data_IF_332669172660
#
_entry.id   IF_332669172660
#
_cell.length_a   1.000
_cell.length_b   1.000
_cell.length_c   1.000
_cell.angle_alpha   90.00
_cell.angle_beta   90.00
_cell.angle_gamma   90.00
#
_symmetry.space_group_name_H-M   'P 1'
#
loop_
_entity.id
_entity.type
_entity.pdbx_description
1 polymer ?
#
# COMPACT_ATOMS: atom_id res chain seq x y z
N UNK A 1 -14.70 -19.50 -10.62
CA UNK A 1 -13.35 -19.71 -10.52
C UNK A 1 -12.99 -19.00 -11.58
N UNK A 2 -12.00 -17.91 -11.46
CA UNK A 2 -10.96 -17.28 -12.01
C UNK A 2 -9.67 -18.22 -12.41
N UNK A 3 -9.85 -18.79 -14.20
CA UNK A 3 -8.21 -19.62 -14.50
C UNK A 3 -6.91 -18.68 -14.36
N UNK A 4 -6.55 -18.61 -13.60
CA UNK A 4 -5.52 -18.04 -13.60
C UNK A 4 -4.45 -19.01 -14.52
N UNK A 5 -3.73 -17.61 -15.65
CA UNK A 5 -2.90 -18.37 -16.34
C UNK A 5 -1.68 -18.33 -15.33
N UNK A 6 -1.15 -19.04 -15.06
CA UNK A 6 -0.02 -19.16 -14.11
C UNK A 6 1.18 -18.15 -14.76
N UNK A 7 1.45 -17.38 -13.89
CA UNK A 7 2.70 -16.60 -14.38
C UNK A 7 3.76 -17.50 -13.67
N UNK A 8 5.08 -17.88 -14.63
CA UNK A 8 5.82 -18.93 -14.04
C UNK A 8 6.48 -18.50 -12.80
N UNK A 9 6.50 -17.11 -12.41
CA UNK A 9 7.21 -16.29 -11.09
C UNK A 9 6.61 -15.41 -10.63
N UNK A 10 7.38 -14.33 -10.05
CA UNK A 10 6.87 -13.05 -9.42
C UNK A 10 8.13 -11.75 -9.71
N UNK A 11 8.14 -11.45 -10.07
CA UNK A 11 9.17 -9.77 -10.53
C UNK A 11 8.65 -8.72 -9.54
N UNK A 12 9.54 -8.59 -8.25
CA UNK A 12 9.26 -7.52 -7.40
C UNK A 12 9.48 -6.10 -8.08
N UNK A 13 8.85 -5.36 -8.49
CA UNK A 13 8.95 -3.97 -8.88
C UNK A 13 8.38 -3.14 -7.62
N UNK A 14 8.45 -3.13 -6.20
CA UNK A 14 8.66 -2.72 -5.08
C UNK A 14 10.17 -2.08 -4.76
N UNK A 15 10.03 -1.01 -4.00
CA UNK A 15 11.32 -0.15 -3.40
C UNK A 15 12.01 -1.64 -2.59
N UNK A 16 13.59 -1.19 -3.17
CA UNK A 16 14.47 -1.78 -2.74
C UNK A 16 14.71 -2.55 -1.38
N UNK A 17 14.16 -1.75 -0.37
CA UNK A 17 14.33 -2.20 1.27
C UNK A 17 13.45 -3.26 1.75
N UNK A 18 12.37 -3.70 0.67
CA UNK A 18 11.34 -4.38 0.76
C UNK A 18 12.10 -6.30 0.11
N UNK A 19 13.54 -6.23 -0.35
CA UNK A 19 13.93 -7.44 -1.07
C UNK A 19 14.30 -8.36 -0.38
N UNK A 20 14.27 -9.33 -0.01
CA UNK A 20 14.25 -10.86 0.12
C UNK A 20 15.86 -11.38 -0.17
N UNK A 21 15.73 -10.86 -1.17
CA UNK A 21 17.01 -10.97 -2.40
C UNK A 21 18.28 -10.69 -1.82
N UNK A 22 18.50 -9.01 -1.83
CA UNK A 22 18.95 -8.18 -1.52
C UNK A 22 19.62 -8.19 -0.09
N UNK A 23 18.39 -8.44 0.46
CA UNK A 23 18.95 -9.00 2.21
C UNK A 23 19.67 -10.39 2.25
N UNK A 24 19.42 -11.09 1.37
CA UNK A 24 20.29 -12.41 1.69
C UNK A 24 21.43 -12.32 1.22
N UNK A 25 21.91 -11.75 0.18
CA UNK A 25 23.03 -11.71 -0.76
C UNK A 25 23.83 -10.10 -0.44
N UNK A 26 23.26 -9.36 0.39
CA UNK A 26 24.24 -8.52 1.24
C UNK A 26 24.92 -7.72 0.14
N UNK A 27 24.63 -7.46 -1.09
CA UNK A 27 25.40 -7.22 -2.27
C UNK A 27 24.89 -6.87 -3.35
N UNK A 28 24.94 -6.17 -4.02
CA UNK A 28 24.24 -5.60 -6.01
C UNK A 28 24.36 -6.44 -6.47
N UNK A 29 24.87 -7.74 -5.76
CA UNK A 29 24.33 -8.99 -6.25
C UNK A 29 23.12 -9.17 -6.48
N UNK A 30 22.21 -9.01 -5.15
CA UNK A 30 21.06 -9.17 -5.01
C UNK A 30 19.62 -7.59 -5.13
N UNK A 31 20.36 -6.52 -6.21
CA UNK A 31 19.28 -5.55 -6.50
C UNK A 31 18.40 -6.27 -7.39
N UNK A 32 17.34 -5.58 -6.93
CA UNK A 32 16.08 -5.33 -7.41
C UNK A 32 15.89 -5.41 -9.65
N UNK A 33 15.32 -5.39 -9.95
CA UNK A 33 15.23 -5.27 -11.21
C UNK A 33 15.14 -3.81 -11.78
N UNK A 34 14.62 -3.30 -11.39
CA UNK A 34 14.32 -1.66 -11.53
C UNK A 34 15.07 -1.10 -10.43
N UNK A 35 16.09 -0.94 -9.70
CA UNK A 35 17.46 -0.36 -9.05
C UNK A 35 18.21 -0.81 -10.32
N UNK A 36 18.75 -2.01 -10.70
CA UNK A 36 19.66 -2.42 -11.89
C UNK A 36 19.67 -1.59 -13.25
N UNK A 37 18.65 -1.44 -13.93
CA UNK A 37 17.88 -1.21 -14.93
C UNK A 37 18.37 0.64 -14.90
N UNK A 38 18.22 0.98 -13.61
CA UNK A 38 18.22 2.35 -13.34
C UNK A 38 19.77 2.65 -13.08
N UNK A 39 20.82 1.83 -12.29
CA UNK A 39 22.08 1.56 -12.07
C UNK A 39 22.70 1.83 -13.47
N UNK A 40 22.11 0.81 -14.43
CA UNK A 40 22.86 0.56 -15.59
C UNK A 40 22.53 1.80 -16.67
N UNK A 41 21.65 2.66 -16.40
CA UNK A 41 21.65 3.85 -17.61
C UNK A 41 21.34 4.65 -16.72
N UNK A 42 21.86 5.79 -16.50
CA UNK A 42 21.45 6.95 -15.94
C UNK A 42 20.99 7.96 -16.72
N UNK A 43 20.86 7.70 -17.66
CA UNK A 43 20.11 9.13 -19.04
C UNK A 43 18.91 8.20 -18.79
N UNK A 44 17.99 7.27 -18.53
CA UNK A 44 16.97 6.65 -18.56
C UNK A 44 16.33 7.11 -17.25
N UNK A 45 15.28 7.86 -17.58
CA UNK A 45 14.10 8.11 -16.46
C UNK A 45 13.66 7.61 -15.22
N UNK A 46 14.07 7.66 -14.05
CA UNK A 46 13.40 6.77 -12.93
C UNK A 46 12.11 6.84 -12.42
N UNK A 47 11.39 5.83 -13.31
CA UNK A 47 10.14 5.63 -13.74
C UNK A 47 10.03 4.60 -14.04
N UNK A 48 8.51 3.93 -13.49
CA UNK A 48 7.59 2.84 -13.31
C UNK A 48 6.10 3.35 -14.08
N UNK A 49 5.97 2.86 -15.24
CA UNK A 49 4.55 3.37 -15.44
C UNK A 49 3.96 1.55 -15.51
N UNK A 50 2.59 1.93 -15.21
CA UNK A 50 1.54 0.25 -15.12
C UNK A 50 0.11 1.25 -15.62
N UNK A 51 -0.21 0.10 -16.46
CA UNK A 51 -1.80 0.39 -17.54
C UNK A 51 -2.29 -1.06 -17.52
N UNK A 52 -3.30 -1.23 -16.48
CA UNK A 52 -4.33 -2.50 -16.46
C UNK A 52 -4.99 -2.80 -17.17
N UNK A 53 -5.38 -3.93 -17.76
CA UNK A 53 -6.67 -3.80 -19.13
C UNK A 53 -7.34 -4.96 -17.73
N UNK A 54 -8.95 -4.54 -18.90
CA UNK A 54 -9.82 -5.63 -17.80
C UNK A 54 -9.76 -7.07 -18.77
N UNK A 55 -9.59 -8.13 -18.12
CA UNK A 55 -9.81 -9.34 -19.05
C UNK A 55 -11.40 -9.50 -19.52
N UNK A 56 -11.66 -9.23 -20.75
CA UNK A 56 -13.08 -9.84 -21.39
C UNK A 56 -13.60 -10.87 -20.60
N UNK A 57 -13.11 -11.86 -20.86
CA UNK A 57 -13.74 -13.41 -19.77
C UNK A 57 -14.29 -12.81 -18.66
N UNK A 58 -13.51 -11.80 -17.89
CA UNK A 58 -14.39 -11.83 -16.16
C UNK A 58 -14.87 -10.61 -16.43
N UNK A 59 -14.57 -9.93 -17.73
CA UNK A 59 -16.43 -9.05 -17.95
C UNK A 59 -17.68 -9.39 -18.56
N UNK A 60 -17.64 -10.93 -18.93
CA UNK A 60 -18.97 -11.54 -19.52
C UNK A 60 -19.16 -12.48 -18.35
N UNK A 61 -20.43 -12.97 -17.86
CA UNK A 61 -20.90 -13.93 -17.26
C UNK A 61 -20.98 -15.27 -18.57
N UNK A 62 -19.93 -16.37 -18.49
CA UNK A 62 -20.27 -17.01 -19.39
C UNK A 62 -21.25 -17.71 -19.95
N UNK A 63 -22.73 -17.63 -18.93
CA UNK A 63 -23.58 -17.82 -19.18
C UNK A 63 -24.73 -17.12 -19.90
N UNK A 64 -24.20 -15.69 -19.65
CA UNK A 64 -25.24 -14.73 -20.09
C UNK A 64 -24.95 -14.61 -22.02
N UNK A 65 -23.70 -14.70 -22.51
CA UNK A 65 -23.63 -14.82 -23.69
C UNK A 65 -22.76 -15.72 -24.45
N UNK A 66 -22.49 -16.62 -25.05
CA UNK A 66 -21.94 -17.48 -26.27
C UNK A 66 -21.03 -16.81 -26.92
N UNK A 67 -20.97 -15.05 -26.68
CA UNK A 67 -20.09 -14.55 -27.60
C UNK A 67 -19.80 -12.72 -26.89
N UNK A 68 -18.06 -13.15 -26.77
CA UNK A 68 -17.88 -11.78 -25.75
C UNK A 68 -18.11 -10.35 -26.14
N UNK A 69 -18.94 -9.67 -25.24
CA UNK A 69 -19.11 -8.19 -25.34
C UNK A 69 -17.93 -7.42 -25.06
N UNK A 70 -17.97 -6.68 -26.44
CA UNK A 70 -16.81 -5.67 -26.46
C UNK A 70 -16.91 -4.78 -25.25
N UNK A 71 -15.94 -3.77 -24.85
CA UNK A 71 -15.78 -3.19 -24.10
C UNK A 71 -15.89 -1.47 -25.05
N UNK A 72 -16.31 -0.81 -24.82
CA UNK A 72 -16.07 0.59 -25.59
C UNK A 72 -14.78 0.98 -24.91
N UNK A 73 -14.72 0.88 -23.31
CA UNK A 73 -13.10 0.88 -22.61
C UNK A 73 -12.25 0.24 -23.42
N UNK A 74 -11.98 0.36 -24.16
CA UNK A 74 -10.85 -0.80 -24.74
C UNK A 74 -8.91 -0.17 -24.10
N UNK A 75 -8.68 -0.87 -23.41
CA UNK A 75 -7.33 -0.50 -22.66
C UNK A 75 -6.37 -1.45 -22.35
N UNK A 76 -5.06 -1.52 -23.57
CA UNK A 76 -4.42 -2.78 -23.64
C UNK A 76 -2.93 -2.60 -22.35
N UNK A 77 -3.26 -3.61 -21.43
CA UNK A 77 -2.29 -3.67 -20.68
C UNK A 77 -0.70 -3.56 -20.91
N UNK A 78 -0.01 -2.84 -20.34
CA UNK A 78 1.20 -2.56 -20.20
C UNK A 78 1.92 -1.85 -19.45
N UNK A 79 3.19 -2.25 -19.00
CA UNK A 79 3.84 -1.45 -18.07
C UNK A 79 5.99 -1.15 -19.29
N UNK A 80 5.71 0.06 -18.60
CA UNK A 80 6.54 0.55 -19.48
C UNK A 80 8.10 1.15 -18.09
N UNK A 81 8.86 1.27 -18.53
CA UNK A 81 10.47 2.22 -17.78
C UNK A 81 10.95 2.91 -18.53
N UNK A 82 11.40 3.90 -17.86
CA UNK A 82 11.77 5.40 -18.11
C UNK A 82 11.25 5.76 -19.37
N UNK A 83 9.77 5.81 -19.73
CA UNK A 83 8.85 6.23 -20.93
C UNK A 83 7.31 5.98 -20.06
N UNK A 84 6.79 7.09 -20.75
CA UNK A 84 5.24 7.56 -20.54
C UNK A 84 4.41 6.88 -21.89
N UNK A 85 3.43 6.19 -21.86
CA UNK A 85 2.42 6.13 -22.95
C UNK A 85 1.95 7.32 -23.51
N UNK A 86 1.83 7.31 -25.08
CA UNK A 86 1.71 8.76 -25.32
C UNK A 86 0.25 9.09 -25.54
N UNK A 87 -0.29 8.31 -24.82
CA UNK A 87 -2.10 8.44 -25.04
C UNK A 87 -2.15 9.27 -23.69
N UNK A 88 -1.16 8.99 -22.66
CA UNK A 88 -0.99 9.39 -21.49
C UNK A 88 -0.69 10.40 -20.76
N UNK A 89 0.39 11.00 -21.73
CA UNK A 89 1.38 12.30 -21.62
C UNK A 89 0.74 12.84 -20.32
N UNK A 90 -0.50 12.96 -20.33
CA UNK A 90 -0.92 13.74 -19.33
C UNK A 90 -0.77 13.84 -17.93
N UNK A 91 -0.17 12.61 -17.03
CA UNK A 91 0.26 12.20 -16.47
C UNK A 91 1.24 13.19 -15.78
N UNK A 92 2.33 13.33 -16.56
CA UNK A 92 3.65 14.33 -16.38
C UNK A 92 3.24 15.46 -15.71
N UNK A 93 1.68 15.89 -15.78
CA UNK A 93 1.48 17.40 -15.34
C UNK A 93 0.32 17.53 -13.82
N UNK A 94 -0.04 16.07 -13.83
CA UNK A 94 -0.58 15.85 -12.47
C UNK A 94 -0.21 16.08 -11.33
N UNK A 95 -0.31 15.75 -9.99
CA UNK A 95 0.00 16.34 -9.01
C UNK A 95 1.15 15.03 -8.49
N UNK A 96 2.12 15.44 -7.84
CA UNK A 96 2.95 14.53 -7.51
C UNK A 96 2.13 14.63 -6.11
N UNK A 97 2.16 13.42 -5.95
CA UNK A 97 1.94 12.64 -4.55
C UNK A 97 3.00 12.42 -4.14
N UNK A 98 3.65 12.22 -2.75
CA UNK A 98 4.94 12.02 -2.42
C UNK A 98 4.66 10.67 -1.83
N UNK A 99 5.48 9.82 -2.15
CA UNK A 99 6.20 8.31 -1.76
C UNK A 99 6.47 8.73 -0.07
N UNK A 100 5.73 7.81 0.54
CA UNK A 100 5.38 7.79 1.76
C UNK A 100 6.53 6.44 2.58
N UNK A 101 7.64 6.91 3.45
CA UNK A 101 8.35 5.92 4.18
C UNK A 101 7.39 5.19 5.11
N UNK A 102 7.40 3.67 5.32
CA UNK A 102 6.59 3.13 5.69
C UNK A 102 7.53 2.78 7.39
N UNK A 103 6.40 3.38 8.06
CA UNK A 103 6.86 3.88 9.86
C UNK A 103 7.54 2.71 10.71
N UNK A 104 7.08 1.16 10.49
CA UNK A 104 7.99 0.25 10.77
C UNK A 104 9.37 0.21 9.72
N UNK A 105 10.03 0.89 8.93
CA UNK A 105 11.04 0.45 8.23
C UNK A 105 11.58 -0.89 7.90
N UNK A 106 10.40 -1.75 7.41
CA UNK A 106 10.86 -3.21 7.36
C UNK A 106 10.59 -3.19 6.21
N UNK A 107 9.34 -3.38 5.66
CA UNK A 107 8.89 -3.34 4.17
C UNK A 107 8.60 -2.22 3.54
N UNK A 108 8.74 -1.81 2.93
CA UNK A 108 8.87 -0.35 1.81
C UNK A 108 7.55 -1.04 0.53
N UNK A 109 6.44 0.26 0.78
CA UNK A 109 5.62 0.13 -0.44
C UNK A 109 5.63 1.34 -1.39
N UNK A 110 4.81 1.50 -2.41
CA UNK A 110 4.61 2.70 -3.05
C UNK A 110 3.15 3.02 -2.37
N UNK A 111 3.51 3.89 -1.91
CA UNK A 111 2.36 4.35 -0.63
C UNK A 111 2.11 5.68 -1.04
N UNK A 112 1.04 6.52 -0.49
CA UNK A 112 1.05 7.86 -0.34
C UNK A 112 -0.17 7.64 0.31
N UNK A 113 -1.01 9.04 0.41
CA UNK A 113 -1.99 9.33 0.83
C UNK A 113 -3.29 9.93 0.51
N UNK A 114 -4.48 9.37 0.57
CA UNK A 114 -5.93 10.26 0.23
C UNK A 114 -5.77 11.45 0.65
N UNK A 115 -7.27 12.68 -0.05
CA UNK A 115 -7.82 13.69 0.73
C UNK A 115 -8.40 12.92 1.99
N UNK A 116 -8.60 14.03 2.78
CA UNK A 116 -9.24 14.20 4.19
C UNK A 116 -10.42 13.48 3.77
N UNK A 117 -11.48 12.45 3.57
CA UNK A 117 -12.09 11.71 3.57
C UNK A 117 -12.18 11.21 2.15
N UNK A 118 -11.67 10.85 1.11
CA UNK A 118 -11.19 11.26 0.53
C UNK A 118 -11.98 9.55 -0.72
N UNK A 119 -13.12 9.68 -0.24
CA UNK A 119 -13.24 8.27 -1.00
C UNK A 119 -15.01 8.63 -1.10
N UNK A 120 -15.33 8.61 -2.18
CA UNK A 120 -17.25 8.54 -2.59
C UNK A 120 -17.74 7.11 -2.48
N UNK A 121 -18.81 7.46 -1.55
CA UNK A 121 -19.73 6.00 -2.28
C UNK A 121 -20.76 6.21 -2.96
N UNK A 122 -21.55 5.13 -3.24
CA UNK A 122 -22.74 4.70 -4.07
C UNK A 122 -23.96 5.78 -3.66
N UNK A 123 -23.82 6.41 -2.67
CA UNK A 123 -24.50 7.35 -2.38
C UNK A 123 -24.36 8.49 -2.84
N UNK A 124 -23.36 8.88 -3.38
CA UNK A 124 -22.49 10.15 -4.01
C UNK A 124 -21.88 11.01 -2.75
N UNK A 125 -21.92 10.62 -1.38
CA UNK A 125 -21.29 11.13 -0.10
C UNK A 125 -20.04 10.78 -0.06
N UNK A 126 -19.13 11.59 0.47
CA UNK A 126 -17.90 11.08 1.13
C UNK A 126 -17.93 10.70 2.55
N UNK A 127 -17.46 9.19 2.03
CA UNK A 127 -17.39 8.16 3.30
C UNK A 127 -16.49 8.75 4.44
N UNK A 128 -16.61 8.77 5.87
CA UNK A 128 -16.15 9.28 6.96
C UNK A 128 -14.80 8.52 7.51
N UNK A 129 -13.38 8.29 7.16
CA UNK A 129 -12.59 8.04 7.16
C UNK A 129 -11.45 7.95 8.77
N UNK A 130 -11.15 6.60 8.92
CA UNK A 130 -10.43 7.27 9.85
C UNK A 130 -8.83 6.16 9.55
N UNK A 131 -7.78 6.56 9.81
CA UNK A 131 -6.22 6.20 9.52
C UNK A 131 -6.36 5.12 10.84
N UNK A 132 -5.75 4.01 10.77
CA UNK A 132 -5.78 2.95 11.87
C UNK A 132 -4.04 3.20 12.52
N UNK A 133 -3.46 3.88 11.82
CA UNK A 133 -1.95 4.43 11.60
C UNK A 133 -2.13 5.95 12.71
N UNK A 134 -1.87 5.74 13.96
CA UNK A 134 -1.60 6.88 15.04
C UNK A 134 -0.38 7.74 15.16
N UNK A 135 0.56 7.28 14.76
CA UNK A 135 2.06 7.83 14.63
C UNK A 135 2.00 8.40 13.24
N UNK A 136 1.21 9.23 12.83
CA UNK A 136 1.57 10.31 11.35
C UNK A 136 2.61 10.98 11.79
N UNK A 137 4.05 11.33 10.78
CA UNK A 137 4.73 11.88 10.14
C UNK A 137 4.21 12.29 8.95
N UNK A 138 3.55 12.20 8.11
CA UNK A 138 2.76 12.41 7.15
C UNK A 138 1.59 12.03 7.08
N UNK A 139 0.27 12.54 6.47
CA UNK A 139 -1.30 12.41 6.47
C UNK A 139 -1.99 13.78 8.14
N UNK A 140 -3.07 13.04 7.84
CA UNK A 140 -4.33 13.50 8.78
C UNK A 140 -4.88 11.66 9.44
N UNK A 141 -5.46 11.89 10.41
CA UNK A 141 -6.11 10.44 11.09
C UNK A 141 -7.25 10.14 10.03
N UNK A 142 -7.82 11.66 9.37
CA UNK A 142 -8.96 11.34 8.52
C UNK A 142 -8.67 11.23 6.76
N UNK A 143 -7.33 10.88 6.49
CA UNK A 143 -6.37 10.86 5.13
C UNK A 143 -5.84 9.33 5.35
N UNK A 144 -6.36 8.33 5.00
CA UNK A 144 -5.84 6.82 4.24
C UNK A 144 -4.83 6.81 3.57
N UNK A 145 -3.37 5.51 4.27
CA UNK A 145 -2.78 5.50 3.83
C UNK A 145 -3.08 4.22 2.90
N UNK A 146 -2.13 4.53 1.54
CA UNK A 146 -2.80 3.89 0.20
C UNK A 146 -1.72 3.30 -0.35
N UNK A 147 -1.37 2.04 -0.78
CA UNK A 147 -0.57 0.86 -1.15
C UNK A 147 -1.05 0.80 -2.69
N UNK A 148 -0.47 1.08 -3.64
CA UNK A 148 -0.46 0.27 -5.11
C UNK A 148 0.36 -0.91 -5.57
N UNK A 149 -0.64 -1.57 -5.44
CA UNK A 149 -0.60 -3.31 -5.40
C UNK A 149 -1.06 -3.88 -6.89
N UNK A 150 0.21 -3.64 -8.01
CA UNK A 150 -0.62 -4.31 -9.05
C UNK A 150 -0.67 -6.06 -9.28
N UNK A 151 -0.01 -6.90 -7.74
CA UNK A 151 0.01 -8.21 -7.86
C UNK A 151 -1.03 -8.34 -6.79
N UNK A 152 -1.61 -7.51 -6.60
CA UNK A 152 -3.11 -7.37 -5.34
C UNK A 152 -4.60 -7.83 -6.44
N UNK A 153 -5.46 -8.70 -6.91
CA UNK A 153 -6.41 -8.99 -7.62
C UNK A 153 -7.23 -8.20 -6.85
N UNK A 154 -7.94 -8.55 -5.70
CA UNK A 154 -9.11 -7.49 -4.91
C UNK A 154 -8.84 -6.24 -3.81
N UNK A 155 -9.01 -5.35 -4.27
CA UNK A 155 -8.78 -4.01 -3.37
C UNK A 155 -8.81 -4.43 -2.26
N UNK A 156 -7.97 -4.39 -0.86
CA UNK A 156 -7.93 -4.55 0.64
C UNK A 156 -8.73 -2.90 1.28
N UNK A 157 -9.75 -2.70 1.55
CA UNK A 157 -9.83 -1.76 2.25
C UNK A 157 -10.45 -2.00 3.67
N UNK A 158 -10.41 -0.61 5.05
CA UNK A 158 -10.96 -1.35 6.21
C UNK A 158 -12.60 -1.48 5.72
N UNK A 159 -12.83 -2.26 6.79
CA UNK A 159 -14.18 -3.08 6.54
C UNK A 159 -14.99 -1.80 6.33
N UNK A 160 -15.58 -0.86 7.12
CA UNK A 160 -16.46 0.21 7.03
C UNK A 160 -16.19 0.86 5.80
N UNK A 161 -15.49 0.90 4.93
CA UNK A 161 -15.78 1.36 3.60
C UNK A 161 -15.62 0.38 2.63
N UNK A 162 -16.15 -1.48 2.34
CA UNK A 162 -16.28 -2.01 1.90
C UNK A 162 -17.92 -2.29 2.53
N UNK A 163 -18.48 -2.11 4.11
CA UNK A 163 -19.89 -1.65 3.88
C UNK A 163 -20.35 -0.63 3.40
N UNK A 164 -19.23 0.57 3.31
CA UNK A 164 -20.02 1.89 2.78
C UNK A 164 -20.31 1.48 1.50
N UNK A 165 -19.59 0.55 0.61
CA UNK A 165 -19.68 0.07 -0.71
C UNK A 165 -21.17 -0.71 -0.97
N UNK A 166 -21.31 -1.89 -0.43
CA UNK A 166 -22.09 -2.94 -0.66
C UNK A 166 -23.22 -3.14 0.68
N UNK A 167 -23.07 -2.83 1.51
CA UNK A 167 -23.89 -3.15 2.96
C UNK A 167 -25.44 -2.35 2.67
N UNK A 168 -25.45 -1.58 1.80
CA UNK A 168 -26.62 -0.95 1.58
C UNK A 168 -26.96 -0.98 0.38
N UNK A 169 -26.42 -2.28 -0.65
CA UNK A 169 -27.24 -2.88 -1.51
C UNK A 169 -28.41 -3.66 -1.21
N UNK A 170 -29.17 -3.86 -1.89
CA UNK A 170 -30.79 -4.30 -1.75
C UNK A 170 -30.44 -5.61 -1.66
N UNK A 171 -30.26 -6.70 -1.43
CA UNK A 171 -30.33 -8.04 -1.33
C UNK A 171 -28.27 -8.14 -1.09
N UNK A 172 -27.72 -7.47 -1.23
CA UNK A 172 -26.44 -7.81 -0.66
C UNK A 172 -26.26 -8.14 1.11
N UNK A 173 -25.28 -9.18 0.57
CA UNK A 173 -24.68 -10.15 2.03
C UNK A 173 -23.43 -9.93 2.20
N UNK A 174 -22.60 -10.00 3.78
CA UNK A 174 -21.08 -10.07 3.99
C UNK A 174 -21.39 -12.05 3.79
N UNK A 175 -20.65 -12.45 3.35
CA UNK A 175 -20.24 -14.21 2.99
C UNK A 175 -19.01 -13.69 4.46
N UNK A 176 -19.13 -14.27 5.87
CA UNK A 176 -18.46 -14.36 7.11
C UNK A 176 -17.63 -15.40 6.77
N UNK A 177 -17.88 -16.66 6.52
CA UNK A 177 -16.79 -17.94 6.08
C UNK A 177 -15.81 -17.77 4.86
N UNK A 178 -16.03 -16.80 4.16
CA UNK A 178 -15.18 -17.12 3.12
C UNK A 178 -14.94 -15.86 2.98
N UNK A 179 -15.24 -14.65 3.70
CA UNK A 179 -14.50 -13.04 3.72
C UNK A 179 -15.11 -12.25 2.97
N UNK A 180 -16.08 -12.36 2.01
CA UNK A 180 -16.20 -11.47 1.18
C UNK A 180 -17.75 -10.89 0.78
N UNK A 181 -18.15 -9.49 0.13
CA UNK A 181 -19.37 -9.13 0.08
C UNK A 181 -20.08 -10.12 -1.19
N UNK A 182 -21.13 -10.50 -1.27
CA UNK A 182 -21.70 -10.87 -2.16
C UNK A 182 -22.89 -9.79 -2.47
N UNK A 183 -23.09 -9.14 -3.83
CA UNK A 183 -24.38 -8.30 -3.95
C UNK A 183 -24.72 -8.92 -5.49
N UNK A 184 -26.31 -8.46 -6.04
CA UNK A 184 -26.76 -8.22 -7.22
C UNK A 184 -25.78 -7.67 -8.35
N UNK A 185 -25.65 -8.91 -9.50
CA UNK A 185 -24.71 -8.28 -10.68
C UNK A 185 -25.43 -7.57 -11.56
N UNK A 186 -26.94 -6.92 -11.38
CA UNK A 186 -27.55 -5.76 -11.88
C UNK A 186 -27.56 -4.89 -11.35
N UNK A 187 -27.06 -4.50 -10.09
CA UNK A 187 -26.70 -3.32 -9.54
C UNK A 187 -25.37 -2.40 -9.83
N UNK A 188 -26.12 -1.44 -10.41
CA UNK A 188 -24.81 -0.41 -10.94
C UNK A 188 -24.31 0.25 -9.72
N UNK A 189 -22.77 0.28 -9.42
CA UNK A 189 -22.13 0.94 -8.18
C UNK A 189 -21.61 1.80 -9.18
N UNK A 190 -21.52 2.89 -7.73
CA UNK A 190 -20.66 4.26 -8.82
C UNK A 190 -19.81 4.39 -7.54
N UNK A 191 -18.12 4.40 -7.19
CA UNK A 191 -17.68 4.97 -6.20
C UNK A 191 -16.19 5.77 -6.60
N UNK A 192 -15.72 7.16 -6.30
CA UNK A 192 -14.37 7.74 -6.60
C UNK A 192 -13.83 7.51 -5.20
N UNK A 193 -12.20 8.02 -5.52
CA UNK A 193 -10.86 7.80 -5.02
C UNK A 193 -10.47 8.87 -5.26
N UNK A 194 -10.24 10.07 -4.29
CA UNK A 194 -9.75 11.38 -4.44
C UNK A 194 -8.70 11.45 -3.93
N UNK A 195 -7.85 11.91 -4.86
CA UNK A 195 -5.66 12.01 -4.48
C UNK A 195 -5.47 13.57 -4.83
N UNK A 196 -5.22 14.44 -3.92
CA UNK A 196 -4.70 16.07 -4.40
C UNK A 196 -5.97 16.54 -4.96
N UNK A 197 -7.15 16.60 -4.40
CA UNK A 197 -8.37 17.12 -4.91
C UNK A 197 -8.52 16.31 -6.78
N UNK A 198 -7.70 15.51 -7.69
CA UNK A 198 -8.56 14.94 -8.11
C UNK A 198 -9.17 13.70 -7.96
N UNK A 199 -10.19 13.53 -8.61
CA UNK A 199 -11.40 12.16 -8.15
C UNK A 199 -11.31 11.19 -9.22
N UNK A 200 -10.65 9.85 -9.17
CA UNK A 200 -10.55 8.66 -9.70
C UNK A 200 -12.13 8.06 -9.53
N UNK A 201 -12.78 8.22 -10.75
CA UNK A 201 -13.92 7.02 -10.52
C UNK A 201 -13.79 5.65 -11.15
N UNK A 202 -14.39 4.48 -9.94
CA UNK A 202 -14.51 3.43 -10.57
C UNK A 202 -15.12 2.72 -11.67
N UNK A 203 -15.23 2.51 -12.32
CA UNK A 203 -16.21 2.11 -13.50
C UNK A 203 -16.72 0.79 -13.05
N UNK A 204 -17.98 0.69 -12.84
CA UNK A 204 -18.79 -0.26 -11.96
C UNK A 204 -18.43 -1.81 -12.51
N UNK A 205 -17.70 -2.23 -13.45
CA UNK A 205 -17.42 -3.53 -13.66
C UNK A 205 -16.22 -3.83 -13.14
N UNK A 206 -15.66 -2.99 -12.09
CA UNK A 206 -14.40 -2.76 -10.80
C UNK A 206 -14.76 -2.72 -9.72
N UNK A 207 -16.37 -2.74 -9.58
CA UNK A 207 -16.80 -2.75 -8.67
C UNK A 207 -17.71 -3.60 -8.05
N UNK A 208 -18.09 -4.92 -9.04
CA UNK A 208 -18.08 -6.30 -9.13
C UNK A 208 -17.78 -7.25 -10.11
N UNK A 209 -17.37 -8.25 -9.28
CA UNK A 209 -16.99 -9.25 -9.96
C UNK A 209 -17.83 -10.68 -10.18
N UNK A 210 -18.43 -11.00 -11.51
CA UNK A 210 -19.11 -12.46 -11.77
C UNK A 210 -18.82 -13.00 -11.20
N UNK A 211 -19.42 -14.28 -10.26
CA UNK A 211 -19.04 -15.38 -9.47
C UNK A 211 -19.54 -16.64 -9.92
N UNK A 212 -21.43 -16.67 -10.08
CA UNK A 212 -21.88 -17.79 -10.24
C UNK A 212 -23.15 -17.39 -10.23
N UNK A 213 -24.20 -18.43 -10.93
CA UNK A 213 -25.51 -18.40 -10.88
C UNK A 213 -26.22 -18.78 -9.83
N UNK A 214 -26.76 -18.39 -8.97
CA UNK A 214 -27.52 -19.37 -7.54
C UNK A 214 -28.97 -19.94 -8.03
N UNK A 215 -28.12 -21.58 -7.73
CA UNK A 215 -29.08 -22.71 -8.46
C UNK A 215 -30.30 -22.72 -7.75
N UNK A 216 -30.76 -21.90 -7.13
CA UNK A 216 -31.77 -21.94 -6.62
C UNK A 216 -32.92 -20.85 -6.94
N UNK A 217 -32.28 -19.40 -7.36
CA UNK A 217 -33.04 -18.61 -7.78
C UNK A 217 -33.01 -18.19 -9.42
N UNK A 218 -32.07 -18.78 -9.91
CA UNK A 218 -31.77 -18.88 -10.94
C UNK A 218 -31.14 -17.22 -11.18
N UNK A 219 -30.85 -16.49 -10.44
CA UNK A 219 -30.07 -15.20 -10.65
C UNK A 219 -28.37 -15.23 -10.70
N UNK A 220 -27.76 -14.42 -10.77
CA UNK A 220 -26.33 -13.86 -11.08
C UNK A 220 -25.87 -13.30 -9.81
N UNK A 221 -24.64 -13.88 -9.42
CA UNK A 221 -24.33 -13.58 -8.18
C UNK A 221 -23.14 -13.19 -8.24
N UNK A 222 -22.34 -11.94 -8.16
CA UNK A 222 -21.40 -10.99 -8.00
C UNK A 222 -21.04 -10.83 -6.90
N UNK A 223 -19.73 -10.99 -7.18
CA UNK A 223 -18.75 -10.52 -5.59
C UNK A 223 -18.24 -9.29 -5.03
N UNK A 224 -18.23 -8.27 -4.47
CA UNK A 224 -17.38 -7.00 -4.39
C UNK A 224 -16.05 -6.69 -4.59
N UNK A 225 -15.57 -6.27 -5.30
CA UNK A 225 -14.19 -6.21 -6.05
C UNK A 225 -13.21 -5.33 -4.59
N UNK A 226 -13.36 -4.62 -3.63
CA UNK A 226 -13.42 -4.09 -2.87
C UNK A 226 -13.45 -4.75 -1.36
N UNK A 227 -12.55 -5.55 -1.05
CA UNK A 227 -12.92 -6.76 0.42
C UNK A 227 -12.30 -5.90 1.48
N UNK A 228 -12.98 -6.38 2.64
CA UNK A 228 -12.30 -6.08 4.18
C UNK A 228 -10.18 -6.12 4.13
N UNK A 229 -9.92 -6.07 4.67
CA UNK A 229 -8.71 -6.19 5.33
C UNK A 229 -8.25 -7.61 5.48
N UNK A 230 -8.01 -8.54 5.09
CA UNK A 230 -7.78 -10.23 5.60
C UNK A 230 -7.06 -9.61 7.19
N UNK A 231 -7.31 -10.27 8.23
CA UNK A 231 -6.81 -10.12 9.20
C UNK A 231 -5.21 -11.01 9.10
N UNK A 232 -4.98 -11.85 8.36
CA UNK A 232 -3.88 -12.29 7.57
C UNK A 232 -2.51 -11.28 7.17
N UNK A 233 -3.13 -9.81 6.94
CA UNK A 233 -2.55 -8.67 6.60
C UNK A 233 -2.48 -7.91 7.62
N UNK A 234 -3.72 -7.38 7.92
CA UNK A 234 -3.80 -6.11 9.18
C UNK A 234 -3.13 -6.75 10.56
N UNK A 235 -2.78 -7.77 10.87
CA UNK A 235 -2.44 -8.43 12.20
C UNK A 235 -0.72 -8.50 11.88
N UNK A 236 -0.31 -8.50 10.82
CA UNK A 236 1.16 -8.82 10.59
C UNK A 236 1.78 -7.75 10.46
N UNK A 237 2.79 -7.19 11.57
CA UNK A 237 3.61 -5.92 11.60
C UNK A 237 4.77 -5.64 10.80
N UNK A 238 5.01 -7.13 10.23
CA UNK A 238 5.92 -6.72 9.24
C UNK A 238 5.29 -6.16 7.80
N UNK A 239 3.83 -7.22 7.53
CA UNK A 239 3.26 -6.59 6.08
C UNK A 239 3.26 -4.82 5.66
N UNK A 240 3.34 -3.75 6.53
CA UNK A 240 2.97 -2.70 6.72
C UNK A 240 2.22 -1.67 7.36
N UNK A 241 2.49 -0.01 7.37
CA UNK A 241 1.93 1.03 7.83
C UNK A 241 0.94 1.46 7.06
N UNK A 242 0.27 0.77 6.39
CA UNK A 242 -1.12 1.10 5.47
C UNK A 242 -2.47 0.82 5.97
N UNK A 243 -3.62 2.10 5.34
CA UNK A 243 -4.84 1.84 5.54
C UNK A 243 -5.39 0.88 4.30
N UNK A 244 -5.19 1.09 3.56
CA UNK A 244 -5.69 0.50 2.06
C UNK A 244 -4.98 -0.06 1.12
N UNK A 245 -5.20 -1.60 0.32
CA UNK A 245 -4.48 -1.97 -0.86
C UNK A 245 -5.44 -1.71 -1.89
N UNK A 246 -4.60 -0.76 -3.13
CA UNK A 246 -5.58 -0.53 -4.21
C UNK A 246 -4.61 -1.33 -5.22
N UNK A 247 -5.57 -2.48 -4.96
CA UNK A 247 -5.11 -3.55 -6.45
C UNK A 247 -5.42 -3.15 -7.86
N UNK A 248 -5.55 -4.48 -8.63
CA UNK A 248 -6.56 -4.54 -10.11
C UNK A 248 -7.16 -4.24 -10.47
N UNK A 249 -8.16 -3.93 -9.51
CA UNK A 249 -9.98 -3.11 -9.61
C UNK A 249 -9.72 -1.43 -9.86
N UNK A 250 -8.84 -1.41 -8.56
CA UNK A 250 -8.50 0.24 -9.13
C UNK A 250 -7.58 0.41 -9.96
N UNK A 251 -6.52 -0.50 -9.81
CA UNK A 251 -5.29 0.47 -11.12
C UNK A 251 -5.78 -0.48 -12.50
N UNK A 252 -7.06 -0.41 -12.79
CA UNK A 252 -8.02 -0.64 -14.03
C UNK A 252 -8.82 0.36 -14.64
N UNK A 253 -8.60 1.42 -13.55
CA UNK A 253 -9.23 2.82 -13.62
C UNK A 253 -8.25 4.29 -13.39
N UNK A 254 -6.84 3.84 -13.20
CA UNK A 254 -5.68 4.63 -13.34
C UNK A 254 -4.53 4.36 -13.91
N UNK A 255 -4.63 4.71 -14.64
CA UNK A 255 -3.07 4.97 -15.08
C UNK A 255 -1.79 5.23 -13.90
N UNK A 256 -0.88 4.26 -13.52
CA UNK A 256 0.11 4.74 -12.21
C UNK A 256 1.11 5.01 -13.16
N UNK A 257 1.91 5.94 -12.69
CA UNK A 257 3.17 6.63 -12.45
C UNK A 257 4.16 6.25 -11.06
N UNK A 258 5.01 6.01 -11.02
CA UNK A 258 5.99 5.71 -9.76
C UNK A 258 7.53 6.56 -10.25
N UNK A 259 7.56 7.22 -9.18
CA UNK A 259 8.93 7.78 -9.78
C UNK A 259 9.85 7.51 -8.68
N UNK A 260 11.06 6.91 -9.06
CA UNK A 260 11.94 6.35 -8.10
C UNK A 260 12.66 6.86 -7.19
N UNK A 261 13.02 8.07 -7.74
CA UNK A 261 14.23 9.35 -7.01
C UNK A 261 15.41 8.99 -6.60
N UNK A 262 15.32 9.06 -5.62
CA UNK A 262 16.72 8.43 -5.13
C UNK A 262 16.96 6.93 -4.53
N UNK A 263 16.32 6.05 -4.76
CA UNK A 263 16.03 4.56 -4.56
C UNK A 263 16.81 4.10 -4.60
N UNK A 264 18.19 4.65 -5.73
CA UNK A 264 19.09 3.47 -6.66
C UNK A 264 20.79 3.80 -5.43
N UNK A 265 21.07 3.02 -4.46
CA UNK A 265 22.14 3.67 -4.01
C UNK A 265 23.74 3.66 -4.66
N UNK A 266 24.27 4.55 -4.15
CA UNK A 266 25.50 5.01 -5.08
C UNK A 266 25.51 6.62 -5.12
N UNK A 267 24.29 7.13 -5.44
CA UNK A 267 24.35 8.64 -5.85
C UNK A 267 25.12 9.30 -4.50
N UNK A 268 26.15 10.06 -4.58
CA UNK A 268 26.91 11.05 -4.08
C UNK A 268 26.16 12.75 -4.27
N UNK A 269 25.42 12.66 -5.31
CA UNK A 269 24.58 14.18 -5.55
C UNK A 269 23.06 13.86 -5.28
N UNK A 270 22.52 14.89 -4.38
CA UNK A 270 20.95 14.88 -4.06
C UNK A 270 20.43 14.78 -5.03
N UNK A 271 19.49 14.37 -5.38
CA UNK A 271 18.26 13.94 -6.88
C UNK A 271 17.26 14.08 -5.88
N UNK A 272 16.17 14.02 -6.64
CA UNK A 272 14.91 14.46 -5.64
C UNK A 272 13.68 13.30 -5.41
N UNK A 273 13.21 13.67 -4.28
CA UNK A 273 12.01 12.78 -3.50
C UNK A 273 11.16 11.59 -4.29
N UNK A 274 11.19 10.78 -4.33
CA UNK A 274 10.33 10.03 -4.75
C UNK A 274 8.78 10.27 -4.99
N UNK A 275 8.00 10.30 -5.76
CA UNK A 275 6.65 10.02 -5.93
C UNK A 275 5.74 9.74 -6.73
N UNK A 276 4.57 9.87 -6.68
CA UNK A 276 3.55 8.73 -7.47
C UNK A 276 2.94 9.70 -7.94
N UNK A 277 2.53 9.40 -9.43
CA UNK A 277 1.10 10.40 -10.12
C UNK A 277 0.14 8.94 -10.67
N UNK A 278 -1.33 9.46 -10.81
CA UNK A 278 -1.83 9.25 -11.07
C UNK A 278 -2.94 9.88 -12.60
N UNK A 279 -3.39 8.92 -13.27
CA UNK A 279 -4.34 9.63 -13.84
C UNK A 279 -5.11 8.42 -15.03
N UNK A 280 -6.73 9.37 -14.53
CA UNK A 280 -7.99 8.58 -14.57
C UNK A 280 -7.93 8.22 -16.20
N UNK A 281 -8.56 6.76 -16.34
CA UNK A 281 -8.26 6.26 -17.63
C UNK A 281 -10.36 5.46 -17.83
N UNK A 282 -10.76 5.39 -16.77
CA UNK A 282 -11.93 5.64 -16.76
C UNK A 282 -12.86 6.58 -17.65
N UNK A 283 -14.28 6.97 -18.36
CA UNK A 283 -14.88 7.92 -19.07
C UNK A 283 -15.96 7.36 -18.44
N UNK A 284 -16.77 7.60 -17.49
CA UNK A 284 -17.98 7.56 -16.52
C UNK A 284 -19.66 7.10 -17.49
N UNK A 285 -19.54 7.60 -18.75
CA UNK A 285 -20.43 7.31 -19.60
C UNK A 285 -20.03 6.06 -20.74
N UNK A 286 -18.87 6.05 -20.93
CA UNK A 286 -18.47 4.27 -21.58
C UNK A 286 -18.62 3.18 -20.49
N UNK A 287 -17.72 3.59 -19.26
CA UNK A 287 -18.67 2.79 -18.17
C UNK A 287 -19.59 2.11 -17.41
N UNK A 288 -20.78 3.31 -17.51
CA UNK A 288 -21.85 2.57 -17.71
C UNK A 288 -22.65 2.00 -18.52
N UNK A 289 -22.30 2.73 -20.01
CA UNK A 289 -23.00 1.35 -21.59
C UNK A 289 -22.09 0.20 -21.07
N UNK A 290 -20.49 0.48 -21.15
CA UNK A 290 -20.30 -1.14 -20.77
C UNK A 290 -20.97 -1.76 -19.81
N UNK A 291 -21.47 -1.51 -18.77
CA UNK A 291 -22.22 -2.13 -17.44
C UNK A 291 -23.55 -2.66 -17.82
N UNK A 292 -24.20 -1.42 -18.55
CA UNK A 292 -25.76 -2.40 -19.34
C UNK A 292 -25.27 -2.83 -20.70
N UNK A 293 -24.35 -2.97 -20.97
CA UNK A 293 -24.10 -3.61 -22.20
C UNK A 293 -23.86 -5.51 -20.94
N UNK A 294 -22.89 -5.51 -20.35
CA UNK A 294 -22.29 -6.78 -19.51
C UNK A 294 -23.27 -7.29 -18.48
N UNK A 295 -23.98 -6.61 -17.49
CA UNK A 295 -24.69 -6.95 -16.93
C UNK A 295 -26.46 -6.80 -17.09
N UNK A 296 -26.73 -6.18 -18.00
CA UNK A 296 -28.26 -5.70 -18.79
C UNK A 296 -28.14 -6.43 -19.66
N UNK A 297 -27.63 -7.33 -20.28
CA UNK A 297 -28.33 -7.48 -21.88
C UNK A 297 -28.24 -6.32 -22.77
N UNK A 298 -27.35 -5.01 -22.66
CA UNK A 298 -27.86 -4.03 -23.30
C UNK A 298 -28.74 -3.11 -23.30
N UNK A 299 -29.65 -3.85 -22.31
CA UNK A 299 -31.07 -2.97 -21.92
C UNK A 299 -31.17 -2.06 -20.84
N UNK A 300 -30.88 -1.33 -20.96
CA UNK A 300 -30.58 0.55 -19.53
C UNK A 300 -31.93 0.04 -19.13
N UNK A 301 -31.86 -0.64 -17.08
CA UNK A 301 -32.71 -0.71 -16.83
C UNK A 301 -32.27 -0.01 -15.28
N UNK A 302 -31.43 0.64 -15.36
CA UNK A 302 -30.57 1.24 -14.08
C UNK A 302 -31.57 2.49 -13.55
N UNK A 303 -32.20 3.30 -14.29
CA UNK A 303 -33.22 4.05 -13.65
C UNK A 303 -34.88 3.21 -13.06
N UNK A 304 -34.69 2.23 -13.31
CA UNK A 304 -35.45 1.28 -12.07
C UNK A 304 -35.04 0.48 -11.15
N UNK A 305 -34.08 0.45 -10.73
CA UNK A 305 -32.63 -0.19 -10.06
C UNK A 305 -33.03 0.60 -8.48
N UNK A 306 -33.79 -0.23 -7.36
CA UNK A 306 -33.34 0.63 -6.22
C UNK A 306 -32.73 0.83 -5.42
N UNK A 307 -33.35 2.14 -4.60
CA UNK A 307 -32.81 2.61 -4.09
C UNK A 307 -31.44 2.03 -2.86
N UNK A 308 -30.73 2.72 -2.72
CA UNK A 308 -29.63 1.98 -1.62
C UNK A 308 -30.94 2.12 -0.23
N UNK A 309 -30.41 0.90 0.55
CA UNK A 309 -31.33 0.92 1.84
C UNK A 309 -30.56 2.09 2.79
N UNK A 310 -31.74 2.45 3.87
CA UNK A 310 -31.28 3.26 4.84
C UNK A 310 -30.09 2.81 5.54
N UNK A 311 -28.98 3.88 5.95
CA UNK A 311 -28.08 3.20 6.87
C UNK A 311 -28.63 2.30 8.08
N UNK A 312 -29.68 2.29 8.91
CA UNK A 312 -30.27 1.24 9.71
C UNK A 312 -30.88 0.14 9.82
N UNK A 313 -30.86 0.14 8.18
CA UNK A 313 -30.71 -1.62 7.52
C UNK A 313 -29.70 -1.70 6.81
N UNK A 314 -28.53 -1.45 6.78
CA UNK A 314 -27.73 -1.56 6.13
C UNK A 314 -26.80 -3.18 7.01
N UNK A 315 -26.25 -3.48 6.04
CA UNK A 315 -25.58 -5.16 6.70
C UNK A 315 -23.94 -4.80 6.62
N UNK A 316 -23.65 -4.97 7.82
CA UNK A 316 -21.58 -4.92 7.74
C UNK A 316 -20.76 -6.14 8.14
N UNK A 317 -19.85 -6.14 7.39
CA UNK A 317 -18.72 -7.00 7.43
C UNK A 317 -18.62 -7.82 8.31
N UNK A 318 -18.42 -6.93 9.62
CA UNK A 318 -19.08 -7.50 11.06
C UNK A 318 -17.44 -8.23 11.92
N UNK A 319 -16.43 -6.60 11.85
CA UNK A 319 -15.21 -6.18 12.74
C UNK A 319 -14.85 -4.88 12.64
N UNK A 320 -14.55 -3.94 14.16
CA UNK A 320 -14.00 -2.38 14.60
C UNK A 320 -15.67 -1.58 13.90
N UNK A 321 -16.59 -1.89 13.57
CA UNK A 321 -17.87 -0.20 13.56
C UNK A 321 -17.95 -0.17 14.52
N UNK A 322 -18.18 -0.67 15.75
CA UNK A 322 -18.29 -0.10 16.96
C UNK A 322 -17.26 0.65 17.99
N UNK A 323 -15.78 0.27 17.28
CA UNK A 323 -14.85 1.29 17.70
C UNK A 323 -14.85 2.58 16.57
N UNK A 324 -14.86 2.44 15.17
CA UNK A 324 -15.39 3.85 14.60
C UNK A 324 -16.31 4.80 15.06
N UNK A 325 -17.84 4.02 15.05
CA UNK A 325 -18.41 5.56 15.83
C UNK A 325 -18.24 5.63 17.53
N UNK A 326 -17.51 4.42 18.52
CA UNK A 326 -17.03 5.16 19.65
C UNK A 326 -15.95 6.27 19.38
N UNK A 327 -15.21 6.32 18.40
CA UNK A 327 -13.98 7.53 18.02
C UNK A 327 -14.36 8.35 17.53
N UNK A 328 -15.43 8.29 16.98
CA UNK A 328 -16.24 9.72 15.93
C UNK A 328 -17.10 10.11 17.59
N UNK A 329 -18.14 9.53 18.36
CA UNK A 329 -18.26 10.29 19.25
C UNK A 329 -17.21 10.40 20.14
N UNK A 330 -16.06 10.21 20.55
CA UNK A 330 -15.62 10.95 21.30
C UNK A 330 -14.56 12.28 20.91
N UNK A 331 -15.43 12.61 19.92
CA UNK A 331 -14.38 14.12 19.36
C UNK A 331 -14.77 15.20 19.48
N UNK A 332 -16.12 15.33 20.77
CA UNK A 332 -16.31 16.59 21.34
C UNK A 332 -16.67 16.16 23.13
N UNK A 333 -16.00 17.10 23.47
CA UNK A 333 -16.21 17.30 25.19
C UNK A 333 -16.47 16.27 26.42
N UNK A 334 -14.68 16.09 26.62
CA UNK A 334 -14.36 15.89 28.01
C UNK A 334 -13.21 15.80 28.35
N UNK A 335 -12.81 17.21 29.09
CA UNK A 335 -11.27 17.76 29.65
C UNK A 335 -10.69 17.06 30.52
N UNK A 336 -9.81 15.72 29.47
CA UNK A 336 -8.76 15.18 30.85
C UNK A 336 -7.82 15.86 30.36
N UNK A 337 -6.99 16.83 30.94
CA UNK A 337 -5.37 17.20 30.91
C UNK A 337 -4.89 15.86 30.90
N UNK A 338 -3.70 16.26 29.72
CA UNK A 338 -2.59 15.22 29.83
C UNK A 338 -1.64 15.10 30.93
N UNK A 339 -1.09 13.70 31.37
CA UNK A 339 -0.56 13.35 32.54
C UNK A 339 0.24 14.39 32.67
N UNK A 340 1.14 15.13 31.77
CA UNK A 340 2.36 15.44 32.02
C UNK A 340 2.26 17.38 32.53
N UNK A 341 0.72 17.55 32.54
CA UNK A 341 0.30 18.68 32.96
C UNK A 341 -0.10 18.88 34.12
N UNK A 342 -0.22 17.35 34.86
CA UNK A 342 -1.00 17.25 36.29
C UNK A 342 0.69 18.14 37.50
N UNK A 343 0.29 18.80 38.02
CA UNK A 343 0.91 19.92 39.44
C UNK A 343 2.25 18.38 39.52
N UNK A 344 1.79 17.50 39.90
CA UNK A 344 2.92 16.66 40.76
C UNK A 344 3.52 15.86 39.73
N UNK A 345 3.44 15.88 38.71
CA UNK A 345 4.41 15.42 37.83
C UNK A 345 5.41 16.91 37.32
N UNK A 346 5.57 17.80 37.57
CA UNK A 346 6.09 18.71 37.70
C UNK A 346 6.88 18.89 38.33
N UNK A 347 6.65 18.68 40.08
CA UNK A 347 7.04 18.41 40.77
C UNK A 347 7.90 17.49 40.89
N UNK A 348 7.61 16.23 40.71
CA UNK A 348 8.90 14.78 40.38
C UNK A 348 10.23 15.15 39.76
N UNK A 349 9.75 15.83 38.52
CA UNK A 349 11.03 16.61 37.32
C UNK A 349 11.42 17.33 38.06
N UNK A 350 11.41 18.39 38.67
CA UNK A 350 11.82 19.28 39.06
C UNK A 350 12.62 18.86 40.62
N UNK A 351 12.43 17.90 41.45
CA UNK A 351 13.42 17.78 41.93
C UNK A 351 14.21 16.81 41.43
N UNK A 352 13.93 16.19 40.50
CA UNK A 352 14.68 14.97 40.21
C UNK A 352 16.28 15.54 39.45
N UNK A 353 16.10 16.68 38.57
CA UNK A 353 16.51 17.72 37.45
C UNK A 353 17.45 18.93 38.70
N UNK A 354 16.81 19.30 40.40
CA UNK A 354 17.71 19.46 41.18
C UNK A 354 18.35 19.01 42.16
N UNK A 355 18.60 17.56 42.04
CA UNK A 355 19.23 16.11 42.35
C UNK A 355 20.89 16.19 41.15
N UNK A 356 20.25 16.06 40.35
CA UNK A 356 21.45 16.00 39.15
C UNK A 356 22.36 17.28 38.83
N UNK A 357 21.66 18.85 39.44
CA UNK A 357 22.41 19.77 38.93
C UNK A 357 23.43 19.59 40.62
N UNK A 358 22.59 19.34 41.71
CA UNK A 358 23.56 19.38 42.25
C UNK A 358 25.02 18.00 42.40
N UNK A 359 24.74 16.89 42.03
CA UNK A 359 25.52 16.05 41.51
C UNK A 359 26.57 16.80 40.95
N UNK A 360 26.80 16.97 39.42
CA UNK A 360 26.85 17.91 38.55
C UNK A 360 27.95 18.99 39.60
N UNK A 361 27.15 20.05 39.98
CA UNK A 361 27.97 20.87 40.69
C UNK A 361 29.08 20.53 41.97
N UNK A 362 28.46 19.30 43.11
CA UNK A 362 29.45 18.27 43.44
C UNK A 362 30.65 18.07 43.02
N UNK A 363 30.57 17.32 41.27
CA UNK A 363 31.31 16.58 40.90
C UNK A 363 32.90 17.95 40.14
N UNK A 364 32.17 19.31 39.59
CA UNK A 364 32.96 20.19 39.38
C UNK A 364 33.46 21.13 40.69
N UNK A 365 33.09 20.90 41.97
CA UNK A 365 33.05 21.29 43.09
C UNK A 365 34.80 20.48 43.19
N UNK A 366 34.56 19.50 43.43
CA UNK A 366 36.00 18.38 43.74
C UNK A 366 36.48 18.34 42.82
N UNK A 367 36.51 18.42 41.63
CA UNK A 367 37.64 18.42 40.04
C UNK A 367 38.39 20.00 40.53
N UNK A 368 37.72 21.02 40.74
CA UNK A 368 38.27 22.48 40.86
C UNK A 368 38.94 22.57 42.44
N UNK A 369 38.71 21.69 43.07
CA UNK A 369 39.40 21.19 44.71
C UNK A 369 40.56 20.67 44.84
N UNK A 370 41.06 19.77 43.60
CA UNK A 370 41.83 18.99 43.11
C UNK A 370 42.95 19.83 42.64
N UNK A 371 42.44 20.77 41.44
CA UNK A 371 43.33 21.71 40.83
C UNK A 371 43.93 23.07 41.40
N UNK A 372 43.71 23.11 42.49
CA UNK A 372 44.19 23.98 43.53
C UNK A 372 45.16 23.91 44.40
N UNK A 373 46.09 23.05 44.23
CA UNK A 373 47.38 22.08 45.10
C UNK A 373 48.39 21.34 44.11
N UNK A 374 48.73 22.15 42.74
CA UNK A 374 49.98 21.96 42.59
C UNK A 374 50.46 23.71 41.79
N UNK A 375 51.67 23.96 41.54
CA UNK A 375 52.08 25.04 41.41
C UNK A 375 53.03 24.39 40.24
N UNK A 376 53.61 25.34 38.83
CA UNK A 376 54.87 25.06 38.81
C UNK A 376 55.60 23.64 37.96
N UNK A 377 55.82 23.39 36.66
CA UNK A 377 56.30 24.30 35.23
C UNK A 377 56.31 22.53 34.32
N UNK A 378 56.36 23.15 32.72
CA UNK A 378 57.08 24.14 31.83
C UNK A 378 56.42 23.93 30.69
N UNK A 379 56.59 24.62 29.46
CA UNK A 379 56.93 24.33 28.19
C UNK A 379 57.24 23.16 27.48
N UNK A 380 57.06 22.41 26.70
CA UNK A 380 58.00 21.71 25.63
C UNK A 380 57.23 21.80 24.44
N UNK A 381 58.04 21.54 23.34
CA UNK A 381 57.18 21.53 21.96
C UNK A 381 56.20 20.31 21.24
N UNK A 382 56.00 20.68 20.48
CA UNK A 382 54.44 20.11 19.45
C UNK A 382 55.49 19.34 18.38
N UNK A 383 55.58 17.85 18.08
CA UNK A 383 55.91 17.72 17.18
C UNK A 383 55.06 16.23 16.79
N UNK A 384 54.80 16.64 15.49
CA UNK A 384 53.74 15.34 14.74
C UNK A 384 54.43 14.31 14.45
N UNK A 385 53.59 13.32 14.81
CA UNK A 385 53.94 11.95 14.54
C UNK A 385 54.24 10.87 13.05
N UNK A 386 55.33 11.34 12.33
CA UNK A 386 55.22 10.51 11.13
C UNK A 386 54.91 8.92 11.41
N UNK A 387 53.18 8.16 11.04
CA UNK A 387 53.20 6.98 10.80
C UNK A 387 53.57 6.22 9.72
N UNK A 388 54.52 5.83 9.02
CA UNK A 388 54.65 5.25 7.60
C UNK A 388 54.55 3.76 7.57
N UNK A 389 53.79 3.42 6.23
CA UNK A 389 53.50 1.83 5.85
C UNK A 389 53.63 0.88 6.57
N UNK A 390 52.62 -0.02 6.45
CA UNK A 390 52.66 -1.04 5.63
C UNK A 390 51.80 -2.10 4.91
N UNK A 391 51.54 -2.22 3.49
CA UNK A 391 50.36 -3.12 2.77
C UNK A 391 51.51 -4.46 2.76
N UNK A 392 50.51 -5.59 2.93
CA UNK A 392 50.82 -7.34 2.51
C UNK A 392 49.85 -7.44 1.21
N UNK A 393 50.36 -7.19 0.29
CA UNK A 393 49.52 -8.31 -0.77
C UNK A 393 51.20 -9.36 -0.26
N UNK A 394 50.54 -11.26 -0.85
CA UNK A 394 50.64 -12.01 -1.30
C UNK A 394 50.02 -13.04 -1.57
N UNK A 395 49.66 -13.38 -3.31
CA UNK A 395 48.92 -14.35 -3.52
C UNK A 395 49.47 -15.53 -3.46
N UNK A 396 49.18 -17.02 -3.16
CA UNK A 396 49.68 -18.33 -4.25
C UNK A 396 48.54 -19.00 -4.05
N UNK A 397 49.29 -20.00 -5.65
CA UNK A 397 47.86 -20.52 -5.68
C UNK A 397 48.09 -22.02 -4.82
N UNK A 398 47.14 -22.82 -5.26
CA UNK A 398 46.89 -24.36 -5.07
C UNK A 398 45.81 -25.11 -5.79
N UNK A 399 45.76 -25.99 -6.87
CA UNK A 399 44.58 -26.63 -7.30
C UNK A 399 44.25 -27.66 -6.99
N UNK A 400 43.04 -28.04 -6.85
CA UNK A 400 42.64 -29.84 -6.73
C UNK A 400 41.79 -29.74 -7.42
N UNK A 401 41.34 -30.71 -8.26
CA UNK A 401 40.40 -31.11 -9.55
C UNK A 401 38.90 -32.13 -8.33
N UNK A 402 38.18 -31.68 -8.53
CA UNK A 402 36.71 -32.74 -8.65
C UNK A 402 36.35 -33.80 -7.87
N UNK A 403 34.99 -33.91 -7.08
CA UNK A 403 34.24 -34.27 -7.40
C UNK A 403 32.45 -34.23 -7.36
N UNK A 404 31.97 -34.40 -8.44
CA UNK A 404 30.45 -34.64 -8.33
C UNK A 404 30.36 -35.33 -7.40
N UNK A 405 29.25 -35.20 -6.05
CA UNK A 405 28.15 -35.94 -5.96
C UNK A 405 26.67 -35.52 -5.91
N UNK A 406 25.19 -36.37 -6.03
CA UNK A 406 24.27 -35.33 -6.25
C UNK A 406 23.32 -35.39 -4.90
N UNK A 407 22.00 -34.96 -5.23
CA UNK A 407 21.24 -35.04 -4.01
C UNK A 407 20.86 -33.97 -2.66
N UNK A 408 20.58 -32.91 -2.82
CA UNK A 408 19.82 -32.54 -1.88
C UNK A 408 18.22 -31.71 -2.16
N UNK A 409 17.38 -32.64 -2.44
CA UNK A 409 15.81 -32.20 -2.65
C UNK A 409 15.23 -31.36 -1.90
N UNK A 410 15.47 -29.80 -1.83
CA UNK A 410 14.45 -28.96 -1.03
C UNK A 410 13.45 -28.45 -1.57
N UNK A 411 12.07 -28.81 -1.41
CA UNK A 411 10.91 -28.63 -1.96
C UNK A 411 10.83 -27.21 -1.82
N UNK A 412 10.53 -26.15 -2.53
CA UNK A 412 9.68 -24.79 -2.72
C UNK A 412 8.03 -25.51 -2.29
N UNK A 413 7.58 -25.09 -0.65
CA UNK A 413 6.36 -24.85 -0.40
C UNK A 413 5.68 -23.61 -0.55
N UNK A 414 4.64 -24.03 -1.51
CA UNK A 414 3.68 -22.91 -1.89
C UNK A 414 2.53 -22.51 -0.80
N UNK A 415 2.50 -21.33 -0.24
CA UNK A 415 1.65 -21.16 1.32
C UNK A 415 0.31 -20.84 0.56
N UNK A 416 -0.02 -21.04 -0.67
CA UNK A 416 -1.12 -20.39 -1.38
C UNK A 416 -2.47 -21.73 -1.39
N UNK A 417 -2.33 -22.74 -1.55
CA UNK A 417 -2.63 -23.70 -1.58
C UNK A 417 -3.26 -24.88 -0.54
N UNK A 418 -3.60 -24.86 0.56
CA UNK A 418 -4.45 -25.96 1.50
C UNK A 418 -5.98 -25.70 1.03
N UNK A 419 -6.32 -26.79 0.79
CA UNK A 419 -8.13 -26.96 0.66
C UNK A 419 -8.06 -28.42 1.67
N UNK A 420 -8.44 -28.63 2.65
CA UNK A 420 -8.65 -29.39 3.69
C UNK A 420 -9.22 -31.14 2.83
N UNK A 421 -8.51 -32.01 3.01
CA UNK A 421 -8.51 -33.44 3.01
C UNK A 421 -9.78 -33.76 3.89
N UNK A 422 -10.33 -34.22 3.91
CA UNK A 422 -11.87 -34.92 4.48
C UNK A 422 -11.54 -36.52 3.95
N UNK A 423 -12.24 -37.17 4.67
CA UNK A 423 -11.32 -38.48 5.12
C UNK A 423 -11.28 -39.34 4.02
#
# INVERSE_FOLDING_TARGET
MVQDVPGTGLIGLGPSKGSAILKLLNSSAGDPPLDRIFKQNSSTPNILTILLSRNEQNSTAPEMSSELVPLLEEQPGQITIGEVITEYEGITKQPKLPALVDGTGLNQHWMTVLDSNGIIGPDGNRIKTLSTNTNLTQGKSDQLRVVFDSGFSFPQVPASIADAFYGRVPGAFFNQTLSYWQVPCDYELNASFIFANIELSIHPLDMTAFNNVDETTGQDVCLGWFQPIAETIASDPNFGSFDVILGAAFLRNAYLLINFGDFVDESNSSVADPFIQLFSTANRTAAHLDFVNVRLEGKDTTSTQKPLLPDSEAQTSGENSSNLVTLLDSSDNSGHEPFYKRTWFIIVVSIAGAIMLAVVGWIIYTLTQRTRRSNIQSESAFVPSMGSYKPLLTKDDHSTHVQHNDQSTTGYRDPYTDHPREP
#
